data_IF_013690223868
#
_entry.id   IF_013690223868
#
_cell.length_a   1.000
_cell.length_b   1.000
_cell.length_c   1.000
_cell.angle_alpha   90.00
_cell.angle_beta   90.00
_cell.angle_gamma   90.00
#
_symmetry.space_group_name_H-M   'P 1'
#
loop_
_entity.id
_entity.type
_entity.pdbx_description
1 polymer ?
#
# COMPACT_ATOMS: atom_id res chain seq x y z
N UNK A 1 -25.39 -9.14 11.89
CA UNK A 1 -24.13 -8.02 11.97
C UNK A 1 -23.65 -7.78 10.90
N UNK A 2 -23.96 -5.81 10.56
CA UNK A 2 -23.31 -5.46 9.54
C UNK A 2 -21.70 -5.69 9.75
N UNK A 3 -20.97 -6.67 8.97
CA UNK A 3 -19.46 -6.14 9.11
C UNK A 3 -18.40 -5.03 8.32
N UNK A 4 -18.49 -4.55 8.89
CA UNK A 4 -18.00 -3.00 8.53
C UNK A 4 -16.88 -3.60 7.69
N UNK A 5 -17.06 -3.21 6.21
CA UNK A 5 -15.52 -3.47 5.73
C UNK A 5 -14.36 -2.57 5.65
N UNK A 6 -13.33 -2.87 5.90
CA UNK A 6 -12.35 -2.25 6.47
C UNK A 6 -11.65 -1.89 4.89
N UNK A 7 -11.94 -0.32 4.54
CA UNK A 7 -11.73 0.00 3.28
C UNK A 7 -10.59 0.26 2.80
N UNK A 8 -9.69 0.41 3.98
CA UNK A 8 -8.21 0.32 3.68
C UNK A 8 -7.64 -1.07 3.35
N UNK A 9 -7.96 -2.10 3.77
CA UNK A 9 -7.64 -3.47 3.72
C UNK A 9 -7.73 -4.17 2.30
N UNK A 10 -9.53 -3.54 2.13
CA UNK A 10 -10.35 -4.24 1.26
C UNK A 10 -9.25 -3.43 0.14
N UNK A 11 -8.91 -2.14 -0.07
CA UNK A 11 -8.40 -1.53 -1.07
C UNK A 11 -6.39 -1.83 -1.28
N UNK A 12 -6.04 -1.97 -0.16
CA UNK A 12 -5.22 -2.38 -0.20
C UNK A 12 -4.24 -3.80 -1.11
N UNK A 13 -6.00 -4.88 -0.41
CA UNK A 13 -5.80 -6.04 -0.62
C UNK A 13 -5.64 -6.33 -2.23
N UNK A 14 -7.00 -5.23 -3.06
CA UNK A 14 -7.22 -5.28 -4.47
C UNK A 14 -5.98 -4.88 -5.18
N UNK A 15 -5.10 -3.45 -4.51
CA UNK A 15 -3.58 -3.33 -5.29
C UNK A 15 -2.94 -4.27 -5.44
N UNK A 16 -2.80 -4.89 -4.40
CA UNK A 16 -1.23 -5.75 -4.21
C UNK A 16 -2.06 -7.25 -5.12
N UNK A 17 -3.50 -7.73 -5.17
CA UNK A 17 -3.60 -8.64 -6.42
C UNK A 17 -3.36 -9.01 -7.59
N UNK A 18 -4.06 -7.32 -7.79
CA UNK A 18 -4.28 -7.00 -9.11
C UNK A 18 -2.87 -6.02 -9.92
N UNK A 19 -1.89 -5.83 -8.95
CA UNK A 19 -0.75 -5.50 -9.10
C UNK A 19 -0.84 -4.51 -9.77
N UNK A 20 -1.58 -3.10 -9.23
CA UNK A 20 -2.26 -1.97 -9.41
C UNK A 20 -0.55 -0.91 -9.34
N UNK A 21 -0.25 0.10 -9.92
CA UNK A 21 0.92 0.87 -10.03
C UNK A 21 0.12 1.84 -8.91
N UNK A 22 0.62 2.17 -8.03
CA UNK A 22 0.11 3.33 -6.88
C UNK A 22 1.36 4.21 -6.79
N UNK A 23 0.83 5.51 -6.64
CA UNK A 23 1.81 6.92 -6.16
C UNK A 23 1.12 6.96 -4.90
N UNK A 24 2.31 6.92 -3.70
CA UNK A 24 2.58 6.95 -2.41
C UNK A 24 2.66 8.38 -2.04
N UNK A 25 1.75 9.86 -1.06
CA UNK A 25 2.99 10.67 -0.93
C UNK A 25 2.91 10.67 0.88
N UNK A 26 4.19 10.28 0.68
CA UNK A 26 4.82 10.48 2.46
C UNK A 26 4.52 12.41 3.07
N UNK A 27 4.42 12.03 3.97
CA UNK A 27 4.41 13.49 4.94
C UNK A 27 5.34 14.64 4.70
N UNK A 28 6.65 13.88 4.48
CA UNK A 28 7.56 15.00 3.97
C UNK A 28 7.56 15.44 2.60
N UNK A 29 6.29 15.37 2.29
CA UNK A 29 6.74 15.16 0.54
C UNK A 29 6.86 14.49 -0.84
N UNK A 30 7.57 12.84 -0.10
CA UNK A 30 8.36 12.59 -1.17
C UNK A 30 7.18 11.64 -1.59
N UNK A 31 7.41 11.67 -2.83
CA UNK A 31 6.58 10.91 -3.76
C UNK A 31 7.07 9.30 -4.37
N UNK A 32 6.81 8.24 -4.13
CA UNK A 32 7.02 7.02 -4.65
C UNK A 32 5.96 6.25 -5.37
N UNK A 33 6.08 5.87 -6.34
CA UNK A 33 5.71 4.92 -7.22
C UNK A 33 5.99 3.81 -7.30
N UNK A 34 4.87 2.81 -7.41
CA UNK A 34 5.32 1.33 -7.35
C UNK A 34 4.41 0.62 -7.20
N UNK A 35 4.34 -0.85 -6.36
CA UNK A 35 3.18 -1.69 -6.49
C UNK A 35 3.15 -2.39 -4.66
N UNK A 36 2.27 -2.33 -4.24
CA UNK A 36 1.61 -2.89 -2.73
C UNK A 36 2.38 -4.58 -2.54
N UNK A 37 3.36 -4.98 -2.15
CA UNK A 37 3.90 -6.37 -2.23
C UNK A 37 2.86 -6.97 -1.18
N UNK A 38 2.94 -6.01 0.28
CA UNK A 38 2.05 -7.09 1.93
C UNK A 38 2.44 -5.61 2.73
N UNK A 39 0.92 -6.04 3.57
CA UNK A 39 0.80 -4.60 4.20
C UNK A 39 0.33 -5.57 5.92
N UNK A 40 0.53 -4.76 6.86
CA UNK A 40 -0.28 -4.53 7.69
C UNK A 40 -0.78 -3.25 8.90
N UNK A 41 -1.54 -3.68 9.51
CA UNK A 41 -2.25 -2.40 10.16
C UNK A 41 -0.92 -0.92 10.22
N UNK A 42 -0.25 -1.53 10.41
CA UNK A 42 0.97 0.31 10.54
C UNK A 42 1.72 0.59 9.51
N UNK A 43 1.91 -0.79 8.39
CA UNK A 43 2.93 -0.66 7.58
C UNK A 43 2.84 -1.44 6.10
N UNK A 44 3.22 -0.75 4.81
CA UNK A 44 2.98 -1.42 3.71
C UNK A 44 4.53 -1.73 3.30
N UNK A 45 4.66 -2.82 2.90
CA UNK A 45 6.00 -3.42 1.75
C UNK A 45 5.56 -2.62 0.56
N UNK A 46 6.13 -2.39 -0.25
CA UNK A 46 6.10 -1.29 -1.07
C UNK A 46 7.17 -1.56 -2.37
N UNK A 47 7.33 -1.70 -3.46
CA UNK A 47 8.09 -2.38 -4.33
C UNK A 47 8.29 -0.97 -5.34
N UNK A 48 9.19 -0.38 -5.71
CA UNK A 48 9.61 1.08 -6.41
C UNK A 48 11.19 0.83 -7.24
N UNK A 49 10.57 0.53 -8.06
CA UNK A 49 12.21 0.44 -8.86
C UNK A 49 12.98 -0.58 -8.51
N UNK A 50 12.41 -1.69 -8.75
CA UNK A 50 13.00 -3.57 -8.56
C UNK A 50 13.51 -3.61 -6.72
N UNK A 51 13.32 -2.55 -6.16
CA UNK A 51 13.35 -1.96 -4.36
C UNK A 51 12.31 -2.33 -4.07
N UNK A 52 12.19 -3.00 -2.72
CA UNK A 52 11.06 -3.52 -1.53
C UNK A 52 11.77 -2.30 -0.61
N UNK A 53 10.72 -1.55 0.00
CA UNK A 53 10.78 -0.47 1.33
C UNK A 53 9.49 -1.14 1.86
N UNK A 54 10.13 -0.51 3.33
CA UNK A 54 9.09 -0.91 4.27
C UNK A 54 8.42 0.76 4.32
N UNK A 55 7.19 0.90 4.22
CA UNK A 55 6.06 2.25 4.44
C UNK A 55 6.30 2.23 5.93
N UNK A 56 6.19 3.05 6.88
CA UNK A 56 4.51 3.04 7.56
C UNK A 56 3.80 4.25 7.41
N UNK A 57 2.48 3.96 7.94
CA UNK A 57 1.33 4.80 7.91
C UNK A 57 1.45 5.82 8.26
#
# INVERSE_FOLDING_TARGET
MKQTINLQDSFLNRARKEKISLIIYLTNGVKLTGLVQGFDNYAIIFESLGKQQLIYK
#
